data_IF_109122404448
#
_entry.id   IF_109122404448
#
_cell.length_a   1.000
_cell.length_b   1.000
_cell.length_c   1.000
_cell.angle_alpha   90.00
_cell.angle_beta   90.00
_cell.angle_gamma   90.00
#
_symmetry.space_group_name_H-M   'P 1'
#
loop_
_entity.id
_entity.type
_entity.pdbx_description
1 polymer ?
#
# COMPACT_ATOMS: atom_id res chain seq x y z
N UNK A 1 -35.30 7.82 53.80
CA UNK A 1 -34.55 7.84 53.53
C UNK A 1 -33.10 6.51 53.23
N UNK A 2 -33.26 5.82 52.36
CA UNK A 2 -32.91 4.29 52.37
C UNK A 2 -31.23 4.93 51.40
N UNK A 3 -30.59 4.36 52.34
CA UNK A 3 -29.25 4.65 51.89
C UNK A 3 -28.49 3.47 51.36
N UNK A 4 -28.02 3.23 49.97
CA UNK A 4 -28.08 1.94 48.65
C UNK A 4 -26.49 1.76 49.68
N UNK A 5 -26.59 0.88 49.79
CA UNK A 5 -25.16 0.04 50.82
C UNK A 5 -24.56 -0.20 49.69
N UNK A 6 -23.68 0.50 48.46
CA UNK A 6 -22.62 0.30 47.83
C UNK A 6 -21.66 -0.69 48.15
N UNK A 7 -21.89 -2.16 47.56
CA UNK A 7 -20.82 -3.21 47.27
C UNK A 7 -19.63 -3.06 47.18
N UNK A 8 -18.85 -2.74 48.19
CA UNK A 8 -17.40 -2.98 47.80
C UNK A 8 -16.85 -4.26 47.64
N UNK A 9 -16.27 -4.48 46.17
CA UNK A 9 -15.49 -5.64 45.76
C UNK A 9 -14.52 -5.77 46.84
N UNK A 10 -14.76 -7.56 47.07
CA UNK A 10 -13.74 -8.07 47.78
C UNK A 10 -12.38 -8.38 47.48
N UNK A 11 -11.40 -7.83 47.93
CA UNK A 11 -9.64 -7.86 47.76
C UNK A 11 -9.60 -9.78 46.53
N UNK A 12 -10.50 -10.62 47.45
CA UNK A 12 -10.28 -11.86 46.67
C UNK A 12 -11.12 -12.02 45.51
N UNK A 13 -11.97 -11.16 45.03
CA UNK A 13 -12.92 -11.04 43.91
C UNK A 13 -12.21 -9.92 42.42
N UNK A 14 -11.08 -9.22 42.98
CA UNK A 14 -10.29 -8.71 42.22
C UNK A 14 -8.93 -9.53 41.74
N UNK A 15 -8.44 -10.30 42.58
CA UNK A 15 -7.64 -11.23 42.57
C UNK A 15 -8.06 -12.52 41.55
N UNK A 16 -9.35 -12.79 41.35
CA UNK A 16 -9.99 -13.71 40.96
C UNK A 16 -9.86 -12.85 39.26
N UNK A 17 -10.39 -11.67 39.52
CA UNK A 17 -10.59 -11.44 37.90
C UNK A 17 -9.56 -10.88 37.13
N UNK A 18 -8.09 -10.31 37.88
CA UNK A 18 -7.49 -10.25 37.01
C UNK A 18 -6.49 -11.70 36.50
N UNK A 19 -6.60 -12.46 37.54
CA UNK A 19 -6.02 -14.02 37.19
C UNK A 19 -6.60 -14.76 35.87
N UNK A 20 -8.44 -14.36 35.60
CA UNK A 20 -9.04 -14.92 34.73
C UNK A 20 -8.10 -13.95 33.40
N UNK A 21 -8.15 -12.75 33.83
CA UNK A 21 -7.76 -11.77 32.56
C UNK A 21 -5.95 -12.21 31.91
N UNK A 22 -5.40 -12.45 32.88
CA UNK A 22 -4.66 -13.05 32.52
C UNK A 22 -3.97 -14.42 31.78
N UNK A 23 -4.88 -15.37 32.08
CA UNK A 23 -5.27 -16.52 31.21
C UNK A 23 -5.55 -16.55 29.74
N UNK A 24 -6.95 -15.47 29.82
CA UNK A 24 -7.11 -15.08 28.33
C UNK A 24 -6.01 -14.21 27.75
N UNK A 25 -5.64 -13.61 28.28
CA UNK A 25 -4.56 -12.79 27.22
C UNK A 25 -3.55 -14.01 27.26
N UNK A 26 -2.70 -14.81 27.76
CA UNK A 26 -2.29 -15.79 27.54
C UNK A 26 -2.66 -16.03 26.46
N UNK A 27 -4.06 -16.60 26.24
CA UNK A 27 -4.47 -17.50 24.90
C UNK A 27 -4.79 -16.74 23.95
N UNK A 28 -5.41 -15.30 24.20
CA UNK A 28 -5.43 -14.34 22.72
C UNK A 28 -4.18 -13.70 21.70
N UNK A 29 -3.05 -13.67 22.65
CA UNK A 29 -1.50 -13.28 21.98
C UNK A 29 -1.40 -14.07 21.18
N UNK A 30 -0.63 -15.46 21.32
CA UNK A 30 -0.52 -16.28 20.16
C UNK A 30 -1.38 -16.42 18.87
N UNK A 31 -2.00 -16.16 18.56
CA UNK A 31 -3.75 -16.10 17.91
C UNK A 31 -3.40 -14.92 16.97
N UNK A 32 -2.46 -13.94 17.23
CA UNK A 32 -2.24 -13.29 16.46
C UNK A 32 -1.41 -13.56 15.10
N UNK A 33 -1.68 -13.50 14.18
CA UNK A 33 -1.22 -14.07 13.17
C UNK A 33 -0.59 -13.14 12.32
N UNK A 34 0.46 -12.51 12.69
CA UNK A 34 1.39 -11.39 11.87
C UNK A 34 1.66 -11.81 10.53
N UNK A 35 1.75 -12.81 9.72
CA UNK A 35 1.28 -13.13 8.45
C UNK A 35 0.26 -13.05 7.81
N UNK A 36 -0.79 -13.10 8.79
CA UNK A 36 -2.36 -12.32 8.01
C UNK A 36 -2.13 -11.04 7.58
N UNK A 37 -1.62 -10.55 8.74
CA UNK A 37 -1.57 -8.79 8.87
C UNK A 37 -0.63 -8.53 7.38
N UNK A 38 0.79 -8.82 7.03
CA UNK A 38 1.65 -8.46 5.72
C UNK A 38 0.77 -8.94 4.64
N UNK A 39 0.24 -10.06 4.81
CA UNK A 39 -0.48 -10.36 3.57
C UNK A 39 -1.49 -9.87 3.08
N UNK A 40 -2.50 -8.83 4.03
CA UNK A 40 -2.83 -7.87 3.61
C UNK A 40 -2.31 -6.59 3.23
N UNK A 41 -1.76 -5.97 3.95
CA UNK A 41 -0.58 -5.06 3.83
C UNK A 41 -0.12 -5.32 2.20
N UNK A 42 0.46 -6.26 1.41
CA UNK A 42 0.72 -6.24 0.64
C UNK A 42 -0.13 -6.47 -1.12
N UNK A 43 -1.53 -6.90 -0.59
CA UNK A 43 -2.85 -6.96 -1.05
C UNK A 43 -3.59 -4.78 -1.17
N UNK A 44 -3.23 -4.47 -0.16
CA UNK A 44 -3.74 -3.37 -0.02
C UNK A 44 -2.64 -2.47 -0.81
N UNK A 45 -1.46 -2.36 -0.64
CA UNK A 45 -0.40 -1.71 -1.43
C UNK A 45 -0.24 -2.04 -2.76
N UNK A 46 -0.56 -3.30 -3.24
CA UNK A 46 -0.58 -3.65 -4.40
C UNK A 46 -2.02 -2.69 -5.30
N UNK A 47 -3.13 -3.14 -4.36
CA UNK A 47 -3.98 -2.12 -4.83
C UNK A 47 -4.09 -0.40 -5.02
N UNK A 48 -3.18 0.26 -4.22
CA UNK A 48 -3.03 1.39 -4.23
C UNK A 48 -2.41 1.85 -5.69
N UNK A 49 -1.57 0.58 -5.44
CA UNK A 49 -0.28 1.08 -6.63
C UNK A 49 -1.41 1.29 -7.97
N UNK A 50 -1.97 0.49 -8.03
CA UNK A 50 -2.73 0.38 -9.74
C UNK A 50 -3.77 1.69 -9.63
N UNK A 51 -3.97 2.14 -8.21
CA UNK A 51 -4.91 3.07 -8.24
C UNK A 51 -4.25 4.53 -8.95
N UNK A 52 -3.18 4.54 -8.03
CA UNK A 52 -2.10 5.42 -8.45
C UNK A 52 -1.87 5.59 -9.66
N UNK A 53 -1.36 4.54 -10.29
CA UNK A 53 -1.24 3.84 -12.17
C UNK A 53 -2.37 4.77 -12.37
N UNK A 54 -3.09 4.28 -12.47
CA UNK A 54 -4.06 4.95 -13.02
C UNK A 54 -4.81 6.57 -12.86
N UNK A 55 -4.88 6.85 -12.04
CA UNK A 55 -4.54 8.52 -11.46
C UNK A 55 -3.66 9.11 -12.40
N UNK A 56 -1.88 8.76 -12.56
CA UNK A 56 -1.33 9.42 -13.13
C UNK A 56 -1.47 9.17 -14.73
N UNK A 57 -2.09 7.95 -15.29
CA UNK A 57 -2.56 8.07 -16.79
C UNK A 57 -3.84 8.95 -16.70
N UNK A 58 -4.59 9.33 -15.56
CA UNK A 58 -5.76 10.03 -15.80
C UNK A 58 -5.15 11.35 -16.22
N UNK A 59 -4.20 11.90 -15.21
CA UNK A 59 -3.86 13.20 -14.60
C UNK A 59 -3.10 13.59 -16.23
N UNK A 60 -2.07 12.69 -17.01
CA UNK A 60 -1.50 12.86 -18.14
C UNK A 60 -2.67 13.11 -19.22
N UNK A 61 -3.77 12.81 -19.62
CA UNK A 61 -4.50 12.74 -20.52
C UNK A 61 -5.19 14.14 -19.95
N UNK A 62 -5.33 14.12 -18.93
CA UNK A 62 -6.35 15.99 -18.39
C UNK A 62 -5.61 16.58 -18.82
N UNK A 63 -4.12 16.82 -18.59
CA UNK A 63 -3.24 18.14 -18.58
C UNK A 63 -2.82 17.99 -20.15
N UNK A 64 -2.96 16.98 -20.83
CA UNK A 64 -2.41 17.09 -22.12
C UNK A 64 -2.27 18.13 -22.98
N UNK A 65 -2.77 19.18 -22.73
CA UNK A 65 -2.62 20.74 -23.80
C UNK A 65 -1.46 21.72 -23.21
N UNK A 66 -1.32 21.24 -21.88
CA UNK A 66 -0.36 22.15 -21.16
C UNK A 66 1.32 21.13 -21.04
N UNK A 67 0.74 20.30 -20.64
CA UNK A 67 1.88 18.81 -20.51
C UNK A 67 2.14 17.77 -21.49
N UNK A 68 3.32 17.96 -22.30
CA UNK A 68 3.19 17.11 -23.44
C UNK A 68 3.82 16.09 -22.95
N UNK A 69 4.78 16.16 -21.53
CA UNK A 69 5.63 15.18 -20.87
C UNK A 69 5.25 14.26 -20.57
N UNK A 70 3.84 14.47 -20.14
CA UNK A 70 3.11 13.52 -19.56
C UNK A 70 3.21 13.58 -17.84
N UNK A 71 3.01 12.42 -17.48
CA UNK A 71 3.15 12.13 -15.82
C UNK A 71 3.70 10.68 -15.43
N UNK A 72 4.03 10.73 -14.29
CA UNK A 72 5.12 9.95 -14.21
C UNK A 72 4.90 9.20 -12.75
N UNK A 73 4.52 7.78 -12.41
CA UNK A 73 4.96 7.05 -11.20
C UNK A 73 6.10 6.66 -10.54
N UNK A 74 7.13 6.91 -10.05
CA UNK A 74 8.53 7.02 -9.96
C UNK A 74 8.98 6.36 -8.64
N UNK A 75 9.46 4.82 -8.28
CA UNK A 75 10.02 4.61 -7.32
C UNK A 75 11.23 4.99 -6.62
N UNK A 76 11.19 5.50 -5.08
CA UNK A 76 12.45 6.24 -4.72
C UNK A 76 12.75 5.56 -3.77
N UNK A 77 14.20 5.66 -4.18
CA UNK A 77 15.16 5.13 -2.78
C UNK A 77 15.71 3.51 -3.93
N UNK A 78 16.63 3.00 -2.86
CA UNK A 78 16.98 1.28 -4.15
C UNK A 78 16.41 0.55 -2.99
N UNK A 79 16.37 -0.80 -4.03
CA UNK A 79 15.61 -1.95 -3.79
C UNK A 79 16.45 -2.18 -2.05
N UNK A 80 15.63 -2.71 -0.94
CA UNK A 80 13.76 -2.36 -0.86
C UNK A 80 13.40 -0.67 -0.91
N UNK A 81 12.61 -0.88 -1.66
CA UNK A 81 12.05 0.69 -1.72
C UNK A 81 11.26 1.65 -0.73
N UNK A 82 11.39 2.53 -0.39
CA UNK A 82 10.87 3.05 0.69
C UNK A 82 9.74 4.14 0.21
N UNK A 83 9.38 4.59 -1.29
CA UNK A 83 8.17 5.23 -1.06
C UNK A 83 8.24 5.37 -3.04
N UNK A 84 6.80 5.61 -3.10
CA UNK A 84 6.85 6.14 -4.58
C UNK A 84 5.85 7.19 -4.77
N UNK A 85 6.25 8.21 -5.72
CA UNK A 85 5.80 9.29 -6.10
C UNK A 85 5.06 9.65 -7.15
N UNK A 86 3.93 10.42 -7.33
CA UNK A 86 3.53 10.71 -8.41
C UNK A 86 4.18 11.97 -8.79
N UNK A 87 4.66 12.64 -10.37
CA UNK A 87 5.38 13.48 -10.46
C UNK A 87 4.67 13.83 -12.11
N UNK A 88 5.20 15.15 -11.81
CA UNK A 88 4.66 15.68 -13.61
C UNK A 88 5.92 16.07 -14.18
N UNK A 89 6.30 15.24 -15.19
CA UNK A 89 7.87 15.12 -16.19
C UNK A 89 7.94 16.36 -16.49
N UNK A 90 7.26 17.34 -16.75
CA UNK A 90 7.44 18.71 -17.51
C UNK A 90 8.34 20.09 -16.66
N UNK A 91 7.24 19.99 -15.04
CA UNK A 91 7.62 20.68 -13.88
C UNK A 91 8.37 20.22 -12.83
N UNK A 92 8.94 18.42 -13.02
CA UNK A 92 9.12 17.82 -11.88
C UNK A 92 8.34 18.07 -10.39
N UNK A 93 7.21 18.72 -10.56
CA UNK A 93 6.19 18.88 -9.56
C UNK A 93 5.78 17.86 -8.59
N UNK A 94 5.74 17.09 -7.70
CA UNK A 94 5.21 16.01 -6.90
C UNK A 94 4.13 16.50 -6.31
N UNK A 95 2.96 15.62 -7.50
CA UNK A 95 1.65 15.74 -6.89
C UNK A 95 0.86 14.78 -5.68
N UNK A 96 1.57 13.24 -5.78
CA UNK A 96 1.33 12.78 -4.72
C UNK A 96 2.81 12.03 -4.41
N UNK A 97 3.03 11.71 -2.96
CA UNK A 97 4.33 11.12 -2.35
C UNK A 97 3.44 10.26 -1.30
N UNK A 98 3.45 8.38 -1.39
CA UNK A 98 2.97 7.67 -0.40
C UNK A 98 4.41 6.43 -0.30
N UNK A 99 4.11 6.50 1.37
CA UNK A 99 5.45 5.38 1.84
C UNK A 99 4.94 4.43 1.82
N UNK A 100 5.78 3.36 1.88
CA UNK A 100 5.66 1.80 1.65
C UNK A 100 6.04 1.51 3.01
N UNK A 101 5.16 0.01 3.24
CA UNK A 101 5.44 -0.60 4.52
C UNK A 101 6.39 -1.21 4.58
N UNK A 102 7.14 -1.43 5.24
CA UNK A 102 8.52 -2.00 5.64
C UNK A 102 8.06 -3.78 5.31
N UNK A 103 7.16 -4.12 5.65
CA UNK A 103 7.11 -5.22 5.60
C UNK A 103 6.53 -5.98 4.28
N UNK A 104 6.37 -4.83 3.31
CA UNK A 104 6.06 -5.07 1.53
C UNK A 104 7.14 -4.96 1.01
N UNK A 105 7.70 -5.92 0.15
CA UNK A 105 8.76 -5.79 -1.21
C UNK A 105 8.36 -5.15 -2.47
N UNK A 106 8.90 -4.79 -2.80
CA UNK A 106 8.52 -4.01 -4.44
C UNK A 106 9.65 -4.18 -5.31
N UNK A 107 9.32 -4.82 -6.30
CA UNK A 107 10.85 -5.45 -7.64
C UNK A 107 9.72 -4.84 -9.06
N UNK A 108 10.97 -3.87 -9.53
CA UNK A 108 10.47 -3.51 -10.70
C UNK A 108 11.28 -3.90 -11.45
N UNK A 109 11.58 -5.17 -12.50
CA UNK A 109 12.61 -5.82 -13.40
C UNK A 109 12.62 -5.13 -14.46
N UNK A 110 11.38 -4.22 -14.78
CA UNK A 110 11.62 -3.31 -16.29
C UNK A 110 11.84 -1.93 -15.99
N UNK A 111 12.32 -1.51 -14.48
CA UNK A 111 12.42 -0.22 -14.22
C UNK A 111 11.40 0.28 -13.68
N UNK A 112 11.94 1.40 -12.12
CA UNK A 112 11.28 1.65 -11.22
C UNK A 112 10.22 3.36 -12.15
N UNK A 113 10.28 3.71 -12.97
CA UNK A 113 9.64 4.53 -13.59
C UNK A 113 8.53 4.52 -14.26
N UNK A 114 6.93 4.86 -14.27
CA UNK A 114 5.96 4.36 -15.19
C UNK A 114 5.69 5.57 -15.97
N UNK A 115 5.88 6.24 -16.91
CA UNK A 115 5.94 7.45 -17.89
C UNK A 115 4.19 7.55 -18.78
N UNK A 116 2.92 8.31 -18.19
CA UNK A 116 2.03 8.16 -19.38
C UNK A 116 2.54 9.28 -19.99
N UNK A 117 2.37 9.32 -21.21
CA UNK A 117 2.10 10.16 -22.58
C UNK A 117 0.68 11.22 -22.36
N UNK A 118 0.12 12.13 -23.46
CA UNK A 118 -0.65 12.87 -23.17
C UNK A 118 -2.38 11.77 -23.71
N UNK A 119 -1.34 10.88 -24.62
CA UNK A 119 -2.64 9.88 -25.12
C UNK A 119 -3.07 9.10 -23.74
N UNK A 120 -2.24 8.69 -22.95
CA UNK A 120 -2.65 8.05 -22.11
C UNK A 120 -2.13 6.36 -22.60
N UNK A 121 -1.01 6.81 -22.94
CA UNK A 121 -0.01 5.25 -23.65
C UNK A 121 1.02 5.55 -22.76
N UNK A 122 1.63 4.38 -22.34
CA UNK A 122 3.58 4.43 -22.21
C UNK A 122 3.95 4.81 -22.94
N UNK A 123 5.06 5.83 -22.52
CA UNK A 123 6.42 6.26 -23.33
C UNK A 123 7.32 5.49 -23.58
N UNK A 124 8.58 5.58 -24.13
CA UNK A 124 9.54 4.98 -24.38
C UNK A 124 10.49 4.97 -23.09
N UNK A 125 10.81 3.40 -22.57
CA UNK A 125 11.98 3.50 -21.60
C UNK A 125 11.23 3.04 -20.54
N UNK A 126 9.59 3.82 -20.01
CA UNK A 126 8.99 2.89 -19.12
C UNK A 126 8.91 1.90 -18.47
N UNK A 127 8.62 1.54 -17.65
CA UNK A 127 8.66 0.44 -17.06
C UNK A 127 7.60 -0.44 -17.21
N UNK A 128 7.14 -1.08 -17.57
CA UNK A 128 5.56 -2.38 -17.78
C UNK A 128 5.39 -3.17 -17.11
N UNK A 129 5.85 -3.20 -15.84
CA UNK A 129 5.56 -4.29 -14.93
C UNK A 129 6.23 -3.70 -13.40
N UNK A 130 5.57 -4.77 -12.16
CA UNK A 130 6.32 -4.39 -10.91
C UNK A 130 5.59 -5.72 -10.25
N UNK A 131 6.38 -6.11 -9.25
CA UNK A 131 5.41 -7.26 -8.21
C UNK A 131 6.18 -6.83 -7.24
N UNK A 132 4.71 -6.65 -6.00
CA UNK A 132 4.58 -6.23 -4.81
C UNK A 132 4.16 -7.78 -4.05
N UNK A 133 5.14 -7.97 -2.83
CA UNK A 133 5.08 -9.34 -2.15
C UNK A 133 5.16 -8.91 -0.60
N UNK A 134 4.65 -9.79 0.14
CA UNK A 134 4.45 -9.54 1.61
C UNK A 134 3.72 -10.77 2.03
N UNK A 135 3.87 -11.13 3.34
CA UNK A 135 3.25 -12.35 4.13
C UNK A 135 3.00 -13.26 3.87
N UNK A 136 3.88 -14.28 2.08
CA UNK A 136 4.13 -15.32 1.42
C UNK A 136 2.77 -15.01 0.32
N UNK A 137 2.63 -13.53 -0.39
CA UNK A 137 1.57 -13.58 -1.24
C UNK A 137 2.66 -12.60 -2.01
N UNK A 138 2.27 -12.72 -3.44
CA UNK A 138 2.46 -11.74 -4.21
C UNK A 138 1.44 -11.59 -5.37
N UNK A 139 1.85 -9.89 -5.99
CA UNK A 139 1.06 -9.27 -6.84
C UNK A 139 1.50 -8.85 -7.79
N UNK A 140 1.85 -9.44 -9.10
CA UNK A 140 1.98 -8.72 -10.10
C UNK A 140 1.15 -8.13 -11.06
N UNK A 141 1.59 -6.34 -11.15
CA UNK A 141 1.24 -5.54 -11.88
C UNK A 141 1.52 -5.13 -12.93
N UNK A 142 0.96 -5.36 -14.38
CA UNK A 142 1.52 -5.06 -15.94
C UNK A 142 1.12 -4.57 -16.19
N UNK A 143 1.13 -3.19 -17.09
CA UNK A 143 1.16 -2.23 -17.88
C UNK A 143 1.16 -2.48 -18.87
N UNK A 144 0.10 -2.34 -20.42
CA UNK A 144 0.30 -2.59 -21.96
C UNK A 144 0.87 -1.41 -22.33
N UNK A 145 2.09 -1.34 -22.73
CA UNK A 145 2.78 0.02 -23.17
C UNK A 145 1.42 1.18 -24.46
N UNK A 146 1.07 0.31 -25.23
CA UNK A 146 0.22 1.29 -26.70
C UNK A 146 -1.11 1.44 -25.91
N UNK A 147 -1.34 1.26 -24.54
CA UNK A 147 -2.85 1.69 -24.38
C UNK A 147 -2.86 1.99 -23.13
N UNK A 148 -1.73 1.92 -22.19
CA UNK A 148 -1.52 2.13 -20.98
C UNK A 148 -2.75 1.30 -19.87
N UNK A 149 -3.01 0.28 -20.20
CA UNK A 149 -3.96 -0.31 -19.77
C UNK A 149 -3.07 -1.14 -18.27
N UNK A 150 -3.73 -1.30 -17.31
CA UNK A 150 -3.46 -2.07 -16.16
C UNK A 150 -3.83 -3.14 -15.47
N UNK A 151 -3.09 -4.08 -15.40
CA UNK A 151 -3.52 -5.90 -14.97
C UNK A 151 -3.12 -5.91 -13.56
N UNK A 152 -3.28 -6.40 -12.73
CA UNK A 152 -2.99 -6.87 -11.25
C UNK A 152 -3.62 -8.09 -11.50
N UNK A 153 -2.47 -9.05 -11.22
CA UNK A 153 -2.97 -10.66 -10.77
C UNK A 153 -2.14 -11.31 -9.45
N UNK A 154 -2.67 -12.15 -8.63
CA UNK A 154 -2.24 -12.36 -7.59
C UNK A 154 -1.82 -13.98 -8.41
N UNK A 155 -0.57 -13.97 -7.52
CA UNK A 155 0.34 -15.28 -7.96
C UNK A 155 0.14 -16.23 -6.79
#
# INVERSE_FOLDING_TARGET
>A
MRLKKDKAFSLVEMIIIVMWLGILAAIAVPRLNLAAISKHKAQTTARKIVTDLRLTRRLAISDAANNTKGFELKMVGSVPYTRYEIENVDTHATVASHTLDSDVSISCPTGPRFIYGPLGNMKPGSGTGLTVSGGGRSFTISIIQATGAIKCVEN
#
